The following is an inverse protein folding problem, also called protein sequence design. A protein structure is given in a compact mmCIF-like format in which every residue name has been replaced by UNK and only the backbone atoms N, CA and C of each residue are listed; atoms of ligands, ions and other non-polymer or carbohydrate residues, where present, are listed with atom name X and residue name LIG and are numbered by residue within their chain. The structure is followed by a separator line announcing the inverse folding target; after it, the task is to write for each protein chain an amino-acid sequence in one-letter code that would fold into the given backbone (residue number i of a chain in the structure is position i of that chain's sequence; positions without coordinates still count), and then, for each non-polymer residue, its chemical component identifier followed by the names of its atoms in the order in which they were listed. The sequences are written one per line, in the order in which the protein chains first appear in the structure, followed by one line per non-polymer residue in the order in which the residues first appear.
data_IF_903183401597
#
_entry.id   IF_903183401597
#
_cell.length_a   1.000
_cell.length_b   1.000
_cell.length_c   1.000
_cell.angle_alpha   90.00
_cell.angle_beta   90.00
_cell.angle_gamma   90.00
#
_symmetry.space_group_name_H-M   'P 1'
#
loop_
_entity.id
_entity.type
_entity.pdbx_description
1 polymer ?
#
# COMPACT_ATOMS: atom_id res chain seq x y z
N UNK A 1 -22.17 6.73 -19.24
CA UNK A 1 -20.23 6.63 -18.45
C UNK A 1 -19.53 7.86 -19.26
N UNK A 2 -19.07 8.76 -18.57
CA UNK A 2 -18.05 10.02 -19.04
C UNK A 2 -16.81 9.63 -19.50
N UNK A 3 -16.19 9.92 -20.24
CA UNK A 3 -15.05 9.50 -20.54
C UNK A 3 -13.83 9.80 -19.33
N UNK A 4 -13.77 8.31 -18.71
CA UNK A 4 -12.53 8.90 -17.69
C UNK A 4 -11.18 9.60 -18.50
N UNK A 5 -10.79 10.99 -18.07
CA UNK A 5 -9.32 11.27 -18.89
C UNK A 5 -8.29 10.41 -17.78
N UNK A 6 -7.11 10.26 -18.67
CA UNK A 6 -6.21 8.85 -18.84
C UNK A 6 -5.41 9.84 -18.13
N UNK A 7 -4.92 11.09 -18.54
CA UNK A 7 -4.05 12.34 -17.60
C UNK A 7 -4.90 12.36 -15.96
N UNK A 8 -6.00 12.43 -15.70
CA UNK A 8 -6.04 12.26 -14.25
C UNK A 8 -6.55 10.56 -13.73
N UNK A 9 -6.32 9.64 -14.66
CA UNK A 9 -6.39 8.75 -13.62
C UNK A 9 -4.96 8.36 -13.35
N UNK A 10 -3.73 8.82 -14.23
CA UNK A 10 -2.58 8.87 -13.82
C UNK A 10 -1.78 9.72 -12.62
N UNK A 11 -2.05 11.14 -12.78
CA UNK A 11 -2.12 11.47 -11.70
C UNK A 11 -2.63 10.68 -10.24
N UNK A 12 -3.97 10.35 -10.36
CA UNK A 12 -4.48 9.92 -9.19
C UNK A 12 -3.74 8.53 -8.70
N UNK A 13 -3.28 7.71 -9.57
CA UNK A 13 -2.22 6.76 -9.05
C UNK A 13 -1.32 7.32 -8.88
N UNK A 14 -0.60 8.22 -9.41
CA UNK A 14 1.10 8.70 -8.63
C UNK A 14 0.55 9.30 -7.60
N UNK A 15 -0.17 9.73 -7.36
CA UNK A 15 -0.48 10.52 -6.15
C UNK A 15 -0.73 9.23 -4.53
N UNK A 16 -1.05 8.04 -5.19
CA UNK A 16 -1.30 7.05 -4.35
C UNK A 16 -0.17 6.15 -4.14
N UNK A 17 0.48 6.12 -4.66
CA UNK A 17 1.79 5.56 -4.73
C UNK A 17 2.74 6.83 -4.08
N UNK A 18 2.57 8.34 -4.07
CA UNK A 18 3.50 8.71 -3.09
C UNK A 18 2.85 8.80 -1.70
N UNK A 19 1.24 8.90 -1.33
CA UNK A 19 1.17 8.65 0.19
C UNK A 19 1.33 7.35 0.80
N UNK A 20 1.46 6.38 -0.40
CA UNK A 20 1.77 4.66 0.27
C UNK A 20 3.16 4.74 0.61
N UNK A 21 3.96 5.79 -0.17
CA UNK A 21 5.55 6.14 0.25
C UNK A 21 5.79 6.75 1.38
N UNK A 22 5.13 7.91 1.60
CA UNK A 22 4.77 9.05 2.63
C UNK A 22 4.73 7.98 4.35
N UNK A 23 3.27 7.29 4.00
CA UNK A 23 2.88 6.54 5.20
C UNK A 23 4.18 5.69 5.35
N UNK A 24 4.69 5.09 4.71
CA UNK A 24 5.86 4.41 5.31
C UNK A 24 7.24 5.09 6.31
N UNK A 25 7.36 6.26 5.49
CA UNK A 25 8.83 6.99 5.57
C UNK A 25 8.00 7.37 7.45
N UNK A 26 6.65 8.25 7.26
CA UNK A 26 6.45 8.60 8.87
C UNK A 26 6.08 7.66 9.74
N UNK A 27 5.52 6.28 9.30
CA UNK A 27 5.82 4.71 9.89
C UNK A 27 7.25 4.65 10.37
N UNK A 28 8.32 4.78 9.60
CA UNK A 28 9.60 4.65 10.45
C UNK A 28 9.98 5.78 11.19
N UNK A 29 10.02 7.22 11.13
CA UNK A 29 10.23 8.13 12.06
C UNK A 29 9.16 8.11 13.33
N UNK A 30 8.34 7.80 13.17
CA UNK A 30 7.08 7.98 14.65
C UNK A 30 7.82 6.67 15.38
N UNK A 31 8.33 5.33 14.66
CA UNK A 31 8.06 4.13 15.36
C UNK A 31 9.44 4.16 16.10
N UNK A 32 9.45 3.55 17.64
CA UNK A 32 10.67 3.24 18.76
C UNK A 32 11.10 1.90 18.45
N UNK A 33 10.73 1.18 17.77
CA UNK A 33 11.17 -0.26 17.37
C UNK A 33 12.42 -0.21 16.32
N UNK A 34 13.57 -0.54 16.75
CA UNK A 34 14.55 -0.76 15.63
C UNK A 34 14.40 -1.79 14.00
N UNK A 35 13.11 -2.36 14.45
CA UNK A 35 12.37 -3.37 13.68
C UNK A 35 12.29 -2.58 12.62
N UNK A 36 11.69 -1.17 12.81
CA UNK A 36 10.87 -0.73 11.71
C UNK A 36 11.91 0.44 10.76
N UNK A 37 12.67 0.97 11.75
CA UNK A 37 13.60 1.80 10.93
C UNK A 37 15.43 1.03 10.74
N UNK A 38 15.28 -0.25 11.04
CA UNK A 38 16.56 -0.76 10.94
C UNK A 38 16.30 -1.75 9.76
N UNK A 39 15.43 -2.38 10.09
CA UNK A 39 14.80 -4.18 9.16
C UNK A 39 14.05 -4.07 8.48
N UNK A 40 13.05 -2.67 8.31
CA UNK A 40 12.06 -1.83 7.32
C UNK A 40 11.09 -3.24 6.88
N UNK A 41 10.78 -4.09 8.29
CA UNK A 41 10.12 -5.36 8.16
C UNK A 41 8.41 -4.92 8.38
N UNK A 42 8.13 -4.11 7.41
CA UNK A 42 6.77 -3.85 7.70
C UNK A 42 6.54 -3.08 5.50
N UNK A 43 5.35 -3.13 5.24
CA UNK A 43 5.15 -2.26 3.84
C UNK A 43 3.51 -1.67 4.33
N UNK A 44 3.57 -0.78 3.69
CA UNK A 44 2.10 0.07 3.74
C UNK A 44 1.68 -0.32 2.37
N UNK A 45 0.32 -0.74 2.08
CA UNK A 45 -0.47 -0.79 0.76
C UNK A 45 -1.78 0.02 0.94
N UNK A 46 -2.00 0.39 -0.18
CA UNK A 46 -3.50 0.86 -0.46
C UNK A 46 -4.52 -0.16 -0.97
N UNK A 47 -5.38 -0.40 -0.59
CA UNK A 47 -6.84 -1.08 -1.22
C UNK A 47 -7.88 -0.66 -1.74
N UNK A 48 -8.64 -1.16 -2.76
CA UNK A 48 -9.70 -1.01 -2.92
C UNK A 48 -10.98 -1.70 -2.22
N UNK A 49 -11.99 -1.52 -2.42
CA UNK A 49 -12.94 -2.30 -1.62
C UNK A 49 -13.70 -3.36 -2.10
N UNK A 50 -12.93 -4.04 -2.85
CA UNK A 50 -12.72 -5.65 -3.50
C UNK A 50 -11.49 -5.88 -3.26
N UNK A 51 -10.72 -5.16 -2.01
CA UNK A 51 -9.23 -5.89 -1.63
C UNK A 51 -8.80 -6.01 -2.72
N UNK A 52 -8.21 -5.56 -3.86
CA UNK A 52 -7.19 -5.72 -4.92
C UNK A 52 -6.31 -4.36 -4.40
N UNK A 53 -5.08 -4.49 -4.68
CA UNK A 53 -4.16 -3.75 -4.39
C UNK A 53 -3.74 -2.53 -5.33
N UNK A 54 -3.56 -1.30 -4.86
CA UNK A 54 -3.98 0.05 -5.89
C UNK A 54 -2.40 0.39 -5.67
N UNK A 55 -1.65 0.90 -4.39
CA UNK A 55 -0.48 1.23 -4.20
C UNK A 55 0.24 0.27 -3.28
N UNK A 56 1.18 0.27 -3.05
CA UNK A 56 2.62 -0.41 -2.09
C UNK A 56 3.67 0.37 -2.05
N UNK A 57 3.86 0.34 -1.09
CA UNK A 57 5.55 0.83 -0.41
C UNK A 57 6.45 -0.48 -0.25
N UNK A 58 8.08 -0.18 -0.62
CA UNK A 58 8.47 -0.88 -0.35
C UNK A 58 9.30 -1.44 1.03
N UNK A 59 9.14 -2.62 1.46
CA UNK A 59 9.95 -2.90 2.92
C UNK A 59 10.70 -3.87 2.41
N UNK A 60 10.26 -4.98 2.48
CA UNK A 60 10.86 -6.24 2.19
C UNK A 60 10.52 -6.92 0.82
N UNK A 61 10.59 -8.15 0.12
CA UNK A 61 10.72 -8.59 -0.91
C UNK A 61 9.22 -8.32 -1.89
N UNK A 62 8.73 -7.54 -2.49
CA UNK A 62 7.89 -6.85 -3.53
C UNK A 62 6.84 -8.06 -3.23
N UNK A 63 6.83 -9.25 -3.90
CA UNK A 63 6.71 -10.24 -4.51
C UNK A 63 5.68 -11.05 -3.32
N UNK A 64 6.20 -10.90 -2.07
CA UNK A 64 5.34 -11.67 -0.82
C UNK A 64 4.48 -10.81 -0.56
N UNK A 65 4.95 -9.66 0.35
CA UNK A 65 3.76 -8.79 0.55
C UNK A 65 2.73 -8.30 -0.25
N UNK A 66 2.28 -8.40 -1.29
CA UNK A 66 1.38 -7.94 -2.44
C UNK A 66 0.77 -9.24 -2.74
N UNK A 67 1.10 -10.39 -2.41
CA UNK A 67 0.29 -11.51 -2.56
C UNK A 67 -0.35 -11.85 -0.87
N UNK A 68 0.61 -11.39 0.29
CA UNK A 68 0.24 -11.53 1.51
C UNK A 68 -1.03 -10.50 1.51
N UNK A 69 -1.06 -9.25 1.53
CA UNK A 69 -1.83 -8.37 1.40
C UNK A 69 -3.14 -8.61 1.04
N UNK A 70 -2.78 -9.12 -0.39
CA UNK A 70 -4.42 -9.04 -0.49
C UNK A 70 -5.06 -10.21 -0.05
N UNK A 71 -4.30 -10.96 0.41
CA UNK A 71 -4.88 -12.62 0.87
C UNK A 71 -5.78 -12.19 2.36
N UNK A 72 -5.01 -11.28 3.05
CA UNK A 72 -4.86 -11.21 4.37
C UNK A 72 -6.60 -9.17 4.29
N UNK A 73 -6.65 -8.53 3.09
CA UNK A 73 -7.71 -7.86 2.72
C UNK A 73 -9.03 -8.72 2.58
N UNK A 74 -8.70 -9.50 1.76
CA UNK A 74 -9.50 -10.15 0.86
C UNK A 74 -10.53 -11.13 2.16
N UNK A 75 -9.83 -11.93 3.38
CA UNK A 75 -10.17 -12.64 3.99
C UNK A 75 -10.87 -11.74 5.26
N UNK A 76 -10.26 -10.35 5.47
CA UNK A 76 -10.92 -9.65 6.19
C UNK A 76 -12.65 -8.80 5.39
N UNK A 77 -12.62 -8.73 4.22
CA UNK A 77 -13.68 -8.86 3.53
C UNK A 77 -14.75 -9.65 3.72
N UNK A 78 -14.31 -10.89 3.21
CA UNK A 78 -15.00 -12.49 3.57
C UNK A 78 -15.71 -12.88 5.21
N UNK A 79 -15.34 -12.39 6.00
CA UNK A 79 -15.44 -12.66 6.97
C UNK A 79 -16.28 -11.22 7.82
N UNK A 80 -16.73 -9.99 6.97
CA UNK A 80 -17.03 -9.01 7.38
C UNK A 80 -19.20 -8.49 7.13
#
# INVERSE_FOLDING_TARGET
MGKVDIFSVEVVKNALDSIANEMFRTTIRASKSPIFYETYDFSTAITDAEGNIVAISIGLPLWVWIGVMKFLVKGMLDEG
#
